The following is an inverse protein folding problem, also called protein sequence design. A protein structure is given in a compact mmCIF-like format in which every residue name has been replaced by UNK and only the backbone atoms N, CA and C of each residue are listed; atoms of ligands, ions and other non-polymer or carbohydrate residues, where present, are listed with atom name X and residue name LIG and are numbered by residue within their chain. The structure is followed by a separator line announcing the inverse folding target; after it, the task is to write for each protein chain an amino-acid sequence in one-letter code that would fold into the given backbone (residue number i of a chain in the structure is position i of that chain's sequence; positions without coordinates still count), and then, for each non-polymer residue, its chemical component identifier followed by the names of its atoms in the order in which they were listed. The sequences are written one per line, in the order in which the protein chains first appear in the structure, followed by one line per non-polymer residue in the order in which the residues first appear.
data_IF_883846380600
#
_entry.id   IF_883846380600
#
_cell.length_a   1.000
_cell.length_b   1.000
_cell.length_c   1.000
_cell.angle_alpha   90.00
_cell.angle_beta   90.00
_cell.angle_gamma   90.00
#
_symmetry.space_group_name_H-M   'P 1'
#
loop_
_entity.id
_entity.type
_entity.pdbx_description
1 polymer ?
#
# COMPACT_ATOMS: atom_id res chain seq x y z
N UNK A 1 -3.77 12.65 -7.49
CA UNK A 1 -2.69 11.78 -7.47
C UNK A 1 -1.42 12.24 -6.35
N UNK A 2 -1.17 10.93 -5.41
CA UNK A 2 -0.48 11.16 -4.57
C UNK A 2 0.90 9.83 -4.70
N UNK A 3 2.42 10.74 -5.05
CA UNK A 3 3.20 9.78 -5.14
C UNK A 3 3.38 8.61 -3.86
N UNK A 4 3.47 7.80 -4.36
CA UNK A 4 3.94 6.38 -3.38
C UNK A 4 5.39 6.21 -3.22
N UNK A 5 5.66 6.64 -1.78
CA UNK A 5 7.15 6.62 -1.26
C UNK A 5 7.21 5.63 -0.60
N UNK A 6 8.42 4.83 -0.88
CA UNK A 6 8.92 3.53 -0.30
C UNK A 6 9.16 3.70 1.21
N UNK A 7 9.28 2.92 2.05
CA UNK A 7 9.95 3.44 3.42
C UNK A 7 10.53 2.12 3.85
N UNK A 8 11.49 1.85 4.55
CA UNK A 8 12.37 0.70 5.27
C UNK A 8 11.30 0.02 6.26
N UNK A 9 10.34 0.74 6.91
CA UNK A 9 9.41 0.03 7.88
C UNK A 9 8.41 1.20 8.62
N UNK A 10 7.22 1.06 7.95
CA UNK A 10 6.07 2.10 8.21
C UNK A 10 5.95 2.26 9.90
N UNK A 11 6.19 1.23 10.54
CA UNK A 11 6.02 1.30 12.05
C UNK A 11 6.73 2.23 12.40
N UNK A 12 7.96 2.41 12.24
CA UNK A 12 8.55 3.74 12.23
C UNK A 12 8.28 5.08 12.00
N UNK A 13 6.99 5.17 11.16
CA UNK A 13 6.31 6.68 10.89
C UNK A 13 5.49 6.40 12.14
N UNK A 14 4.89 5.79 12.98
CA UNK A 14 4.10 5.69 13.72
C UNK A 14 4.72 6.85 15.15
N UNK A 15 5.62 7.17 15.31
CA UNK A 15 6.42 8.33 16.23
C UNK A 15 6.40 9.75 15.38
N UNK A 16 5.96 10.05 13.84
CA UNK A 16 6.45 10.79 13.62
C UNK A 16 5.37 11.20 12.43
N UNK A 17 5.32 12.28 12.03
CA UNK A 17 4.77 12.82 10.57
C UNK A 17 4.67 11.06 9.69
N UNK A 18 2.68 11.07 9.25
CA UNK A 18 2.82 10.02 8.63
C UNK A 18 2.56 10.59 7.09
N UNK A 19 3.50 10.25 6.24
CA UNK A 19 3.51 10.76 5.06
C UNK A 19 2.76 9.96 4.25
N UNK A 20 1.74 10.88 3.72
CA UNK A 20 0.61 10.03 2.64
C UNK A 20 0.96 9.14 1.78
N UNK A 21 0.44 7.91 1.42
CA UNK A 21 1.17 7.25 0.45
C UNK A 21 1.97 6.23 0.70
N UNK A 22 2.94 6.84 1.98
CA UNK A 22 4.09 5.89 2.04
C UNK A 22 3.59 4.57 2.10
N UNK A 23 4.32 3.33 1.69
CA UNK A 23 4.44 2.24 1.75
C UNK A 23 5.54 1.00 2.15
N UNK A 24 5.44 0.16 2.44
CA UNK A 24 6.16 -1.12 2.94
C UNK A 24 6.11 -2.10 2.41
N UNK A 25 6.92 -2.81 1.78
CA UNK A 25 6.71 -4.41 0.99
C UNK A 25 7.43 -5.27 2.15
N UNK A 26 6.48 -6.31 2.37
CA UNK A 26 6.88 -7.27 2.66
C UNK A 26 7.60 -8.90 1.68
N UNK A 27 8.68 -8.54 1.92
CA UNK A 27 9.06 -10.07 0.68
C UNK A 27 9.30 -11.16 2.02
N UNK A 28 8.71 -12.32 1.40
CA UNK A 28 9.99 -13.75 1.89
C UNK A 28 9.87 -14.43 0.35
N UNK A 29 11.23 -14.99 0.99
CA UNK A 29 11.72 -16.36 -0.07
C UNK A 29 12.28 -15.38 -1.86
N UNK A 30 12.11 -14.28 -1.52
CA UNK A 30 12.32 -13.13 -2.95
C UNK A 30 11.08 -12.51 -3.36
N UNK A 31 9.74 -13.23 -2.91
CA UNK A 31 8.34 -13.40 -3.35
C UNK A 31 7.46 -11.61 -2.38
N UNK A 32 6.85 -10.43 -3.10
CA UNK A 32 6.11 -10.01 -2.49
C UNK A 32 4.95 -10.64 -1.75
N UNK A 33 4.98 -10.62 -0.49
CA UNK A 33 3.47 -10.97 0.11
C UNK A 33 2.38 -9.81 0.88
N UNK A 34 2.92 -8.80 0.65
CA UNK A 34 1.81 -7.78 0.81
C UNK A 34 2.46 -6.57 1.16
N UNK A 35 1.78 -5.34 0.99
CA UNK A 35 1.97 -3.88 1.06
C UNK A 35 1.56 -3.38 2.60
N UNK A 36 2.61 -2.89 3.12
CA UNK A 36 1.66 -1.94 3.98
C UNK A 36 1.61 -0.50 4.08
N UNK A 37 0.46 -0.02 3.83
CA UNK A 37 0.85 1.63 3.45
C UNK A 37 -0.18 2.15 4.36
N UNK A 38 0.68 4.10 4.47
CA UNK A 38 -0.50 5.01 5.19
C UNK A 38 -1.68 5.36 3.47
N UNK A 39 -2.56 5.67 4.49
CA UNK A 39 -3.77 5.98 3.76
C UNK A 39 -3.44 7.71 2.77
N UNK A 40 -3.55 7.55 1.62
CA UNK A 40 -3.25 8.51 0.42
C UNK A 40 -3.83 9.54 0.28
N UNK A 41 -5.16 9.49 1.13
CA UNK A 41 -6.03 10.41 1.53
C UNK A 41 -5.30 11.40 2.68
N UNK A 42 -3.99 11.49 3.12
CA UNK A 42 -3.81 11.99 4.32
C UNK A 42 -3.98 11.95 6.07
N UNK A 43 -5.41 10.55 6.11
CA UNK A 43 -5.41 10.73 7.41
C UNK A 43 -4.15 10.56 8.14
N UNK A 44 -3.44 9.30 8.05
CA UNK A 44 -2.25 9.03 8.53
C UNK A 44 -2.78 7.68 8.61
N UNK A 45 -4.09 7.10 8.66
CA UNK A 45 -4.56 5.44 8.56
C UNK A 45 -3.34 4.59 7.93
N UNK A 46 -3.16 3.24 8.96
CA UNK A 46 -2.65 2.30 7.71
C UNK A 46 -3.33 1.32 7.44
N UNK A 47 -3.07 0.46 6.01
CA UNK A 47 -3.65 -0.43 5.58
C UNK A 47 -2.74 -1.23 5.16
N UNK A 48 -3.34 -2.74 4.83
CA UNK A 48 -3.15 -3.68 4.64
C UNK A 48 -3.15 -4.33 3.06
N UNK A 49 -2.31 -4.72 2.04
CA UNK A 49 -2.89 -5.85 1.08
C UNK A 49 -2.19 -6.52 0.79
N UNK A 50 -3.06 -7.96 1.32
CA UNK A 50 -2.00 -9.26 0.97
C UNK A 50 -1.97 -9.29 -0.22
N UNK A 51 -0.64 -9.93 -0.67
CA UNK A 51 -0.29 -10.19 -1.96
C UNK A 51 -1.30 -11.46 -2.08
N UNK A 52 -1.36 -11.98 -3.70
CA UNK A 52 -2.16 -12.92 -4.35
C UNK A 52 -1.44 -14.52 -3.68
N UNK A 53 -1.99 -15.80 -3.43
CA UNK A 53 -1.59 -16.49 -2.81
C UNK A 53 -1.14 -16.58 -1.50
N UNK A 54 -1.01 -15.57 -0.95
CA UNK A 54 -0.73 -15.10 0.90
C UNK A 54 -1.79 -16.18 1.55
N UNK A 55 -2.64 -16.32 0.81
CA UNK A 55 -3.71 -17.27 1.84
C UNK A 55 -4.64 -16.31 2.41
N UNK A 56 -5.10 -15.15 2.08
CA UNK A 56 -6.39 -13.82 2.58
C UNK A 56 -7.45 -13.84 1.31
N UNK A 57 -8.63 -13.12 2.32
CA UNK A 57 -9.60 -13.16 1.69
C UNK A 57 -10.12 -12.77 0.05
N UNK A 58 -9.45 -11.75 0.48
CA UNK A 58 -8.92 -10.30 -0.24
C UNK A 58 -7.65 -10.58 -0.75
N UNK A 59 -7.17 -10.38 -1.59
CA UNK A 59 -5.62 -10.51 -2.29
C UNK A 59 -5.58 -9.70 -3.43
N UNK A 60 -4.29 -8.86 -3.61
CA UNK A 60 -3.90 -8.06 -4.64
C UNK A 60 -2.85 -8.75 -5.40
N UNK A 61 -2.87 -8.79 -6.84
CA UNK A 61 -1.88 -9.00 -7.72
C UNK A 61 -0.80 -7.58 -7.85
N UNK A 62 0.01 -7.89 -7.16
CA UNK A 62 1.00 -6.90 -6.87
C UNK A 62 2.34 -7.19 -7.49
N UNK A 63 2.69 -6.11 -8.79
CA UNK A 63 3.70 -6.17 -10.23
C UNK A 63 4.37 -4.93 -9.63
N UNK A 64 5.31 -4.77 -10.61
CA UNK A 64 6.46 -3.49 -10.79
C UNK A 64 7.43 -4.01 -10.23
N UNK A 65 8.35 -2.59 -10.50
CA UNK A 65 9.57 -2.28 -9.35
C UNK A 65 9.43 -2.35 -7.89
N UNK A 66 10.12 -2.47 -6.93
CA UNK A 66 9.34 -2.25 -5.70
C UNK A 66 9.51 -0.58 -5.25
N UNK A 67 9.70 0.24 -6.00
CA UNK A 67 9.89 1.77 -5.92
C UNK A 67 8.64 2.11 -6.37
N UNK A 68 7.68 1.60 -7.66
CA UNK A 68 6.86 1.54 -8.96
C UNK A 68 5.69 0.60 -8.75
N UNK A 69 5.24 0.18 -7.48
CA UNK A 69 4.40 -0.76 -7.80
C UNK A 69 3.38 -0.51 -8.47
N UNK A 70 2.59 -1.70 -8.70
CA UNK A 70 1.08 -1.18 -9.49
C UNK A 70 0.41 -2.82 -8.28
N UNK A 71 -0.66 -2.58 -7.77
CA UNK A 71 -1.42 -3.28 -7.06
C UNK A 71 -2.93 -3.21 -7.95
N UNK A 72 -3.42 -4.61 -8.52
CA UNK A 72 -4.77 -5.12 -8.98
C UNK A 72 -5.37 -5.65 -8.10
N UNK A 73 -6.67 -5.38 -7.74
CA UNK A 73 -8.20 -4.66 -8.49
C UNK A 73 -7.64 -3.74 -7.32
N UNK A 74 -8.53 -2.15 -7.63
CA UNK A 74 -8.51 -1.20 -7.08
C UNK A 74 -8.33 -1.45 -5.33
N UNK A 75 -8.44 -0.61 -4.81
CA UNK A 75 -7.48 -0.81 -3.19
C UNK A 75 -9.26 0.25 -2.63
N UNK A 76 -10.12 -0.30 -1.65
CA UNK A 76 -11.12 0.36 -1.04
C UNK A 76 -10.60 0.16 0.53
N UNK A 77 -10.35 1.54 0.89
CA UNK A 77 -9.89 1.21 2.38
C UNK A 77 -11.40 1.33 3.27
N UNK A 78 -11.32 0.22 3.55
CA UNK A 78 -13.10 -0.09 4.71
C UNK A 78 -12.13 0.27 6.26
N UNK A 79 -13.54 0.58 6.93
CA UNK A 79 -13.47 1.17 8.63
C UNK A 79 -12.69 2.21 8.74
N UNK A 80 -13.02 3.24 7.56
CA UNK A 80 -12.22 4.96 8.15
C UNK A 80 -12.53 5.62 7.06
N UNK A 81 -11.37 6.57 6.00
CA UNK A 81 -11.89 7.76 5.44
C UNK A 81 -12.67 7.14 3.90
N UNK A 82 -13.06 5.59 3.71
CA UNK A 82 -13.25 5.61 2.90
C UNK A 82 -12.86 5.65 1.72
N UNK A 83 -11.44 6.09 1.26
CA UNK A 83 -10.77 6.45 0.41
C UNK A 83 -10.59 5.07 -0.75
N UNK A 84 -11.13 5.57 -2.14
CA UNK A 84 -11.01 3.74 -2.80
C UNK A 84 -9.98 4.83 -3.94
N UNK A 85 -9.35 3.70 -4.65
CA UNK A 85 -8.38 4.12 -5.69
C UNK A 85 -7.59 3.28 -5.92
N UNK A 86 -6.36 3.59 -6.70
CA UNK A 86 -5.45 2.25 -7.37
C UNK A 86 -3.94 2.53 -6.94
N UNK A 87 -3.59 1.87 -6.71
CA UNK A 87 -1.91 1.91 -6.61
C UNK A 87 -1.22 1.46 -8.04
N UNK A 88 -0.75 2.70 -8.87
CA UNK A 88 -0.54 1.91 -9.97
C UNK A 88 1.03 2.90 -10.88
N UNK A 89 2.04 2.42 -11.23
CA UNK A 89 3.49 2.88 -11.52
C UNK A 89 3.79 3.82 -10.42
N UNK A 90 3.52 3.16 -9.08
CA UNK A 90 4.02 4.26 -7.72
C UNK A 90 3.58 5.49 -7.72
N UNK A 91 2.35 5.45 -8.21
CA UNK A 91 1.26 6.70 -7.66
C UNK A 91 -0.22 5.84 -7.05
N UNK A 92 -0.83 6.63 -6.12
CA UNK A 92 -1.78 6.29 -5.94
C UNK A 92 -2.65 7.38 -6.31
N UNK A 93 -4.16 6.78 -7.23
CA UNK A 93 -5.05 7.62 -7.89
C UNK A 93 -5.91 7.59 -7.36
N UNK A 94 -6.74 8.26 -6.68
CA UNK A 94 -8.12 7.91 -6.29
C UNK A 94 -8.91 7.90 -7.40
N UNK A 95 -10.25 7.28 -7.09
CA UNK A 95 -11.53 6.63 -8.15
C UNK A 95 -12.06 8.18 -8.04
#
# INVERSE_FOLDING_TARGET
MVKAVRVHDIAELRGSTRTAGAYDVRVVDGAIRGITFICPCGCGREGYLPARGCGHSHEWDISGDIDCLTANPSVQFVGGCLWHGWLKSGEWVAV
#
